data_IF_103828404727
#
_entry.id   IF_103828404727
#
_cell.length_a   1.000
_cell.length_b   1.000
_cell.length_c   1.000
_cell.angle_alpha   90.00
_cell.angle_beta   90.00
_cell.angle_gamma   90.00
#
_symmetry.space_group_name_H-M   'P 1'
#
loop_
_entity.id
_entity.type
_entity.pdbx_description
1 polymer ?
#
# COMPACT_ATOMS: atom_id res chain seq x y z
N UNK A 1 39.44 15.42 2.77
CA UNK A 1 38.37 15.73 1.68
C UNK A 1 39.52 15.79 0.70
N UNK A 2 40.12 14.42 -0.22
CA UNK A 2 41.05 14.54 -1.52
C UNK A 2 40.21 13.73 -2.72
N UNK A 3 38.54 14.39 -2.93
CA UNK A 3 38.02 13.89 -3.69
C UNK A 3 37.49 13.64 -5.00
N UNK A 4 38.15 15.68 -4.88
CA UNK A 4 38.35 16.20 -6.33
C UNK A 4 39.87 17.09 -6.19
N UNK A 5 40.65 17.03 -7.08
CA UNK A 5 42.07 17.45 -7.07
C UNK A 5 42.12 19.33 -7.21
N UNK A 6 40.76 19.75 -7.10
CA UNK A 6 40.43 21.23 -7.18
C UNK A 6 40.24 21.71 -5.92
N UNK A 7 40.98 22.16 -5.19
CA UNK A 7 41.15 22.93 -3.54
C UNK A 7 39.56 24.19 -3.63
N UNK A 8 39.76 24.65 -4.94
CA UNK A 8 39.13 26.62 -5.03
C UNK A 8 37.72 25.81 -5.60
N UNK A 9 37.20 24.88 -5.98
CA UNK A 9 35.88 24.37 -6.31
C UNK A 9 34.91 23.70 -4.92
N UNK A 10 35.85 23.23 -3.97
CA UNK A 10 35.13 22.98 -2.62
C UNK A 10 34.38 24.24 -1.88
N UNK A 11 35.25 25.24 -1.86
CA UNK A 11 34.77 26.20 -0.78
C UNK A 11 33.79 27.19 -1.16
N UNK A 12 33.35 27.19 -2.63
CA UNK A 12 32.17 27.59 -2.99
C UNK A 12 30.91 26.72 -2.91
N UNK A 13 31.17 25.14 -2.80
CA UNK A 13 30.02 24.61 -2.34
C UNK A 13 30.07 23.94 -1.13
N UNK A 14 30.84 24.15 -0.46
CA UNK A 14 30.82 24.30 0.87
C UNK A 14 29.92 25.08 1.62
N UNK A 15 29.77 26.63 0.93
CA UNK A 15 29.19 27.41 1.57
C UNK A 15 28.17 28.14 0.72
N UNK A 16 27.72 27.09 -0.13
CA UNK A 16 26.32 27.47 -0.61
C UNK A 16 25.15 27.10 -0.02
N UNK A 17 24.47 27.96 0.37
CA UNK A 17 23.23 27.95 1.33
C UNK A 17 22.28 26.83 0.63
N UNK A 18 21.67 26.50 -0.62
CA UNK A 18 21.30 26.08 -1.21
C UNK A 18 21.66 24.53 -1.44
N UNK A 19 23.39 24.28 -1.50
CA UNK A 19 23.66 23.27 -1.07
C UNK A 19 23.58 22.55 0.22
N UNK A 20 23.53 23.26 1.38
CA UNK A 20 23.79 22.86 2.88
C UNK A 20 22.25 22.76 3.51
N UNK A 21 21.48 22.95 2.25
CA UNK A 21 19.95 22.61 2.62
C UNK A 21 19.81 20.83 2.69
N UNK A 22 20.60 20.44 1.72
CA UNK A 22 20.42 19.00 1.34
C UNK A 22 21.53 17.81 1.88
N UNK A 23 22.71 19.25 2.38
CA UNK A 23 23.51 18.20 2.69
C UNK A 23 24.59 19.05 3.47
N UNK A 24 25.09 18.23 4.46
CA UNK A 24 26.30 18.73 6.23
C UNK A 24 27.58 17.89 5.41
N UNK A 25 28.41 18.81 5.63
CA UNK A 25 29.74 18.50 5.24
C UNK A 25 30.42 19.10 6.69
N UNK A 26 30.62 18.11 7.46
CA UNK A 26 31.40 17.83 8.81
C UNK A 26 32.24 17.01 9.16
N UNK A 27 33.16 17.33 9.54
CA UNK A 27 34.11 16.48 9.79
C UNK A 27 34.56 16.01 8.72
N UNK A 28 34.99 16.45 7.38
CA UNK A 28 35.32 15.52 6.26
C UNK A 28 34.37 14.28 6.04
N UNK A 29 33.12 14.78 6.44
CA UNK A 29 31.67 13.64 6.06
C UNK A 29 30.90 14.28 5.90
N UNK A 30 30.01 13.39 4.60
CA UNK A 30 28.94 13.91 3.86
C UNK A 30 28.05 13.17 4.56
N UNK A 31 26.73 13.97 5.51
CA UNK A 31 25.55 13.73 5.87
C UNK A 31 24.87 14.23 4.94
N UNK A 32 23.74 13.25 4.62
CA UNK A 32 21.97 14.04 4.28
C UNK A 32 21.51 14.38 4.80
N UNK A 33 20.72 15.67 5.15
CA UNK A 33 20.09 15.98 5.65
C UNK A 33 18.48 16.39 5.09
N UNK A 34 18.59 15.83 3.74
CA UNK A 34 17.02 15.68 2.99
C UNK A 34 17.06 14.81 2.75
N UNK A 35 15.35 14.11 3.03
CA UNK A 35 14.65 12.61 3.07
C UNK A 35 14.34 12.86 1.34
N UNK A 36 14.59 14.02 0.88
CA UNK A 36 14.10 13.85 -0.47
C UNK A 36 15.06 13.63 -1.50
N UNK A 37 16.55 13.78 -0.71
CA UNK A 37 17.97 13.43 -1.32
C UNK A 37 18.10 12.29 -1.29
N UNK A 38 17.70 11.99 0.18
CA UNK A 38 18.27 9.95 0.19
C UNK A 38 17.16 9.34 -0.22
N UNK A 39 15.48 10.22 -0.86
CA UNK A 39 14.59 8.76 -1.38
C UNK A 39 14.93 8.68 -2.72
N UNK A 40 15.68 9.92 -3.42
CA UNK A 40 16.25 9.85 -4.71
C UNK A 40 17.41 9.35 -4.66
N UNK A 41 18.92 8.98 -3.71
CA UNK A 41 20.08 8.61 -3.86
C UNK A 41 19.46 6.64 -4.02
N UNK A 42 18.24 6.60 -2.84
CA UNK A 42 18.08 5.35 -3.04
C UNK A 42 17.54 4.46 -4.02
N UNK A 43 16.40 5.63 -4.77
CA UNK A 43 15.60 4.83 -6.02
C UNK A 43 16.62 4.89 -7.20
N UNK A 44 18.11 5.48 -7.81
CA UNK A 44 18.36 5.94 -8.65
C UNK A 44 20.11 4.99 -8.51
N UNK A 45 20.21 4.97 -7.50
CA UNK A 45 21.63 4.36 -7.07
C UNK A 45 21.45 2.67 -7.39
N UNK A 46 22.64 1.72 -7.12
CA UNK A 46 22.69 0.57 -7.14
C UNK A 46 22.60 -0.03 -5.23
N UNK A 47 21.71 0.00 -4.39
CA UNK A 47 21.91 -0.02 -2.88
C UNK A 47 20.93 -0.93 -2.47
N UNK A 48 20.26 -1.81 -3.76
CA UNK A 48 19.26 -2.56 -3.02
C UNK A 48 19.60 -3.95 -2.24
N UNK A 49 20.89 -4.54 -2.40
CA UNK A 49 21.48 -5.19 -1.57
C UNK A 49 22.10 -4.84 -0.17
N UNK A 50 22.42 -3.54 0.17
CA UNK A 50 22.63 -2.75 1.27
C UNK A 50 21.48 -2.86 2.00
N UNK A 51 20.30 -2.20 1.26
CA UNK A 51 19.10 -1.69 2.08
C UNK A 51 18.49 -2.94 2.40
N UNK A 52 18.44 -3.60 2.00
CA UNK A 52 17.87 -5.55 1.97
C UNK A 52 18.72 -5.79 3.72
N UNK A 53 19.97 -5.95 3.33
CA UNK A 53 20.81 -5.78 4.63
C UNK A 53 20.68 -5.49 5.84
N UNK A 54 20.68 -4.31 5.67
CA UNK A 54 20.49 -2.97 6.71
C UNK A 54 18.96 -2.89 7.38
N UNK A 55 18.13 -2.95 7.21
CA UNK A 55 16.55 -3.72 6.87
C UNK A 55 16.70 -5.08 8.29
N UNK A 56 17.14 -5.78 7.46
CA UNK A 56 16.88 -7.47 8.06
C UNK A 56 17.79 -6.80 9.52
N UNK A 57 19.17 -6.50 9.44
CA UNK A 57 19.56 -6.45 10.57
C UNK A 57 18.81 -5.37 11.72
N UNK A 58 18.20 -4.46 11.18
CA UNK A 58 17.08 -3.53 12.18
C UNK A 58 16.02 -4.06 12.84
N UNK A 59 15.43 -4.83 11.89
CA UNK A 59 14.11 -5.89 12.58
C UNK A 59 14.85 -6.71 13.29
N UNK A 60 16.21 -7.26 13.50
CA UNK A 60 16.31 -8.27 14.47
C UNK A 60 16.51 -7.89 15.69
N UNK A 61 17.83 -6.29 15.82
CA UNK A 61 17.84 -5.78 16.79
C UNK A 61 17.16 -5.12 17.42
N UNK A 62 15.86 -4.53 16.89
CA UNK A 62 14.54 -3.72 17.54
C UNK A 62 13.65 -4.76 18.19
N UNK A 63 13.60 -6.52 17.31
CA UNK A 63 12.63 -7.06 17.81
C UNK A 63 13.04 -7.50 19.37
N UNK A 64 14.70 -7.57 19.15
CA UNK A 64 15.22 -8.17 20.43
C UNK A 64 15.04 -7.25 21.55
N UNK A 65 14.61 -5.91 21.65
CA UNK A 65 14.18 -5.43 22.24
C UNK A 65 13.22 -4.16 22.24
N UNK A 66 12.11 -5.35 22.17
CA UNK A 66 10.59 -5.07 21.65
C UNK A 66 9.61 -4.35 22.60
N UNK A 67 10.21 -4.79 24.23
CA UNK A 67 9.49 -3.92 25.15
C UNK A 67 9.99 -2.76 25.33
N UNK A 68 11.02 -1.83 24.51
CA UNK A 68 11.33 -0.58 24.29
C UNK A 68 9.94 0.03 22.97
N UNK A 69 9.26 1.06 23.99
CA UNK A 69 7.65 1.59 22.82
C UNK A 69 8.21 2.21 21.79
N UNK A 70 9.65 2.60 21.88
CA UNK A 70 10.21 3.55 20.61
C UNK A 70 10.67 2.56 19.65
N UNK A 71 11.02 1.23 19.61
CA UNK A 71 11.00 0.31 18.45
C UNK A 71 10.20 -0.33 18.83
N UNK A 72 9.34 -0.47 19.46
CA UNK A 72 7.81 -1.56 18.95
C UNK A 72 7.22 -0.72 17.88
N UNK A 73 7.22 0.55 17.77
CA UNK A 73 6.68 1.98 16.94
C UNK A 73 7.75 1.75 15.57
N UNK A 74 8.97 1.56 15.71
CA UNK A 74 9.92 1.36 14.82
C UNK A 74 9.78 0.21 14.06
N UNK A 75 9.40 -0.97 14.58
CA UNK A 75 9.22 -2.21 14.15
C UNK A 75 8.15 -2.33 13.35
N UNK A 76 7.05 -1.71 13.72
CA UNK A 76 5.93 -1.03 13.02
C UNK A 76 5.84 -0.47 11.89
N UNK A 77 7.10 0.68 11.82
CA UNK A 77 6.85 1.25 10.65
C UNK A 77 7.60 0.76 9.28
N UNK A 78 8.98 0.19 9.71
CA UNK A 78 9.73 -0.86 9.03
C UNK A 78 8.94 -1.97 8.41
N UNK A 79 7.94 -2.07 8.42
CA UNK A 79 7.44 -3.59 8.60
C UNK A 79 6.00 -3.31 7.52
N UNK A 80 5.18 -2.06 7.37
CA UNK A 80 5.01 -1.54 6.76
C UNK A 80 5.35 -2.00 5.02
N UNK A 81 4.43 -2.07 4.17
CA UNK A 81 5.10 -2.56 2.89
C UNK A 81 5.57 -1.36 2.03
N UNK A 82 4.33 -0.19 2.61
CA UNK A 82 4.78 1.26 1.69
C UNK A 82 5.93 1.43 2.32
N UNK A 83 6.52 1.83 3.53
CA UNK A 83 7.19 1.73 3.62
C UNK A 83 8.67 1.27 3.47
N UNK A 84 8.61 0.21 2.92
CA UNK A 84 9.63 -0.95 2.83
C UNK A 84 9.90 -0.75 1.09
N UNK A 85 8.82 -0.33 0.62
CA UNK A 85 8.31 -0.04 -1.17
C UNK A 85 9.50 1.11 -1.53
N UNK A 86 9.32 2.12 -0.56
CA UNK A 86 9.48 3.39 -0.37
C UNK A 86 11.14 3.25 -0.01
N UNK A 87 11.96 2.25 0.10
CA UNK A 87 13.56 2.09 0.21
C UNK A 87 14.18 1.45 -0.79
N UNK A 88 13.38 0.94 -1.45
CA UNK A 88 13.85 0.29 -2.59
C UNK A 88 13.89 0.97 -4.05
N UNK A 89 15.01 0.75 -4.86
CA UNK A 89 14.80 1.24 -6.01
C UNK A 89 14.19 0.16 -7.31
N UNK A 90 13.22 0.58 -7.23
CA UNK A 90 11.91 0.05 -7.88
C UNK A 90 11.97 -0.56 -9.39
N UNK A 91 13.26 0.31 -10.37
CA UNK A 91 13.65 0.32 -11.39
C UNK A 91 14.34 -1.48 -11.29
N UNK A 92 14.83 -1.90 -10.48
CA UNK A 92 15.34 -3.29 -10.16
C UNK A 92 14.12 -4.41 -10.26
N UNK A 93 14.20 -5.22 -11.07
CA UNK A 93 12.83 -6.13 -11.31
C UNK A 93 13.12 -7.42 -9.70
N UNK A 94 14.23 -7.37 -9.01
CA UNK A 94 14.11 -8.06 -8.05
C UNK A 94 13.68 -7.34 -6.55
N UNK A 95 13.30 -6.35 -6.62
CA UNK A 95 13.15 -5.51 -5.60
C UNK A 95 12.00 -6.08 -4.21
N UNK A 96 11.16 -6.81 -4.87
CA UNK A 96 9.91 -7.42 -4.69
C UNK A 96 10.28 -8.76 -3.57
N UNK A 97 11.30 -9.41 -4.25
CA UNK A 97 12.16 -10.41 -4.23
C UNK A 97 12.46 -9.92 -2.29
N UNK A 98 13.61 -9.15 -2.36
CA UNK A 98 14.03 -8.72 -1.70
C UNK A 98 13.13 -8.55 -0.24
N UNK A 99 12.45 -7.69 -0.56
CA UNK A 99 10.94 -7.22 0.30
C UNK A 99 10.44 -8.76 1.04
N UNK A 100 10.27 -9.58 0.12
CA UNK A 100 9.41 -10.94 0.54
C UNK A 100 10.80 -11.34 1.26
N UNK A 101 12.38 -11.28 1.68
CA UNK A 101 12.64 -11.93 2.20
C UNK A 101 12.64 -11.43 3.40
N UNK A 102 13.15 -9.91 4.08
CA UNK A 102 12.52 -9.27 5.02
C UNK A 102 11.61 -9.81 5.49
N UNK A 103 10.24 -9.81 5.10
CA UNK A 103 9.37 -10.73 5.52
C UNK A 103 9.29 -12.07 6.14
N UNK A 104 9.74 -13.12 5.31
CA UNK A 104 10.63 -14.13 5.64
C UNK A 104 11.20 -14.38 6.75
N UNK A 105 12.14 -13.15 7.20
CA UNK A 105 13.02 -13.34 8.50
C UNK A 105 12.13 -12.81 9.37
N UNK A 106 10.86 -11.56 9.24
CA UNK A 106 10.02 -11.12 10.41
C UNK A 106 9.37 -12.52 10.56
N UNK A 107 8.48 -13.30 10.21
CA UNK A 107 7.98 -13.87 10.24
C UNK A 107 7.98 -14.78 11.29
N UNK A 108 9.24 -15.20 11.70
CA UNK A 108 9.53 -16.16 12.43
C UNK A 108 9.52 -15.51 14.18
N UNK A 109 9.84 -14.18 13.89
CA UNK A 109 10.25 -13.26 15.04
C UNK A 109 9.18 -13.04 16.52
N UNK A 110 9.25 -13.26 17.39
CA UNK A 110 8.35 -13.28 18.84
C UNK A 110 6.90 -11.97 18.46
N UNK A 111 7.71 -10.60 18.28
CA UNK A 111 6.89 -9.23 17.99
C UNK A 111 5.64 -9.86 17.14
N UNK A 112 6.04 -10.33 15.73
CA UNK A 112 5.41 -10.51 14.37
C UNK A 112 4.62 -11.99 13.97
N UNK A 113 4.81 -12.85 14.99
CA UNK A 113 4.26 -14.37 14.41
C UNK A 113 2.58 -14.04 15.24
N UNK A 114 2.02 -13.30 15.75
CA UNK A 114 0.94 -13.12 16.09
C UNK A 114 0.06 -11.82 16.01
N UNK A 115 1.07 -10.85 15.12
CA UNK A 115 0.78 -9.44 14.99
C UNK A 115 0.03 -9.18 13.74
N UNK A 116 -1.45 -9.36 13.55
CA UNK A 116 -2.13 -9.02 12.53
C UNK A 116 -1.84 -7.87 11.42
N UNK A 117 -1.33 -6.46 11.85
CA UNK A 117 -0.68 -5.49 10.64
C UNK A 117 0.17 -6.28 10.18
N UNK A 118 1.06 -6.98 10.76
CA UNK A 118 2.45 -7.46 10.14
C UNK A 118 1.78 -8.76 8.84
N UNK A 119 1.11 -9.35 8.98
CA UNK A 119 0.19 -10.91 8.56
C UNK A 119 -0.20 -9.56 7.59
N UNK A 120 -1.15 -8.76 7.74
CA UNK A 120 -2.10 -7.95 6.41
C UNK A 120 -0.81 -7.30 5.35
N UNK A 121 0.34 -6.29 6.31
CA UNK A 121 1.33 -5.95 5.16
C UNK A 121 2.05 -6.57 4.53
N UNK A 122 2.55 -8.21 4.74
CA UNK A 122 2.98 -9.29 4.08
C UNK A 122 2.04 -9.74 3.06
N UNK A 123 0.71 -10.16 3.43
CA UNK A 123 -0.47 -10.09 2.37
C UNK A 123 -0.44 -9.13 1.27
N UNK A 124 -0.43 -7.67 1.43
CA UNK A 124 -0.36 -6.54 0.30
C UNK A 124 1.01 -7.05 -0.30
N UNK A 125 2.25 -7.57 0.12
CA UNK A 125 3.40 -7.45 -0.34
C UNK A 125 3.56 -8.64 -1.50
N UNK A 126 2.27 -9.46 -1.44
CA UNK A 126 2.14 -10.77 -2.08
C UNK A 126 1.07 -10.61 -3.12
N UNK A 127 0.13 -9.57 -2.47
CA UNK A 127 -0.69 -8.80 -4.11
C UNK A 127 -0.12 -8.28 -5.02
N UNK A 128 0.35 -7.68 -4.79
CA UNK A 128 1.52 -6.83 -5.58
C UNK A 128 2.54 -7.47 -6.50
N UNK A 129 2.79 -8.89 -5.97
CA UNK A 129 3.68 -9.48 -6.89
C UNK A 129 2.67 -10.65 -7.84
N UNK A 130 0.88 -10.33 -6.99
CA UNK A 130 -0.06 -11.18 -8.00
C UNK A 130 0.33 -13.19 -7.73
N UNK A 131 0.79 -13.24 -6.13
CA UNK A 131 0.63 -14.24 -5.14
C UNK A 131 -0.22 -14.32 -4.61
N UNK A 132 -1.62 -14.26 -5.18
CA UNK A 132 -2.51 -14.42 -4.43
C UNK A 132 -3.02 -15.52 -3.69
N UNK A 133 -2.57 -16.68 -4.19
CA UNK A 133 -2.33 -17.81 -3.11
C UNK A 133 -1.72 -17.93 -1.58
N UNK A 134 -0.42 -17.32 -1.81
CA UNK A 134 0.43 -16.31 -0.78
C UNK A 134 -0.32 -15.45 0.24
N UNK A 135 -0.85 -14.79 -0.85
CA UNK A 135 -1.45 -13.28 -0.01
C UNK A 135 -2.79 -13.90 0.83
N UNK A 136 -3.38 -15.13 0.44
CA UNK A 136 -4.67 -15.80 1.20
C UNK A 136 -4.38 -15.72 2.29
N UNK A 137 -3.26 -16.94 2.42
CA UNK A 137 -2.97 -16.93 3.94
C UNK A 137 -2.38 -16.13 5.16
N UNK A 138 -2.14 -15.08 4.16
CA UNK A 138 -1.61 -14.24 5.08
C UNK A 138 -2.53 -13.28 5.43
N UNK A 139 -3.85 -13.13 4.68
CA UNK A 139 -4.90 -12.35 5.09
C UNK A 139 -5.78 -13.48 6.29
N UNK A 140 -5.60 -14.35 5.93
CA UNK A 140 -6.21 -15.44 6.72
C UNK A 140 -5.12 -15.61 8.35
N UNK A 141 -4.16 -15.12 8.44
CA UNK A 141 -3.46 -15.10 9.51
C UNK A 141 -3.89 -13.61 10.19
N UNK A 142 -3.76 -12.71 9.44
CA UNK A 142 -4.32 -11.34 9.89
C UNK A 142 -5.49 -11.60 10.72
N UNK A 143 -6.60 -11.82 10.25
CA UNK A 143 -8.12 -12.30 10.81
C UNK A 143 -7.87 -12.71 11.87
N UNK A 144 -7.55 -14.00 11.99
CA UNK A 144 -7.28 -14.73 13.28
C UNK A 144 -6.27 -14.17 14.30
N UNK A 145 -6.04 -13.55 14.15
CA UNK A 145 -5.09 -12.32 14.96
C UNK A 145 -5.86 -11.18 15.22
N UNK A 146 -7.12 -11.29 14.41
CA UNK A 146 -7.77 -9.45 14.53
C UNK A 146 -7.91 -8.78 15.91
N UNK A 147 -8.23 -9.71 16.89
CA UNK A 147 -8.71 -9.38 18.76
C UNK A 147 -7.26 -9.29 19.53
N UNK A 148 -5.78 -9.66 18.56
CA UNK A 148 -4.98 -9.50 19.74
C UNK A 148 -4.17 -7.80 19.80
N UNK A 149 -2.85 -8.16 20.95
CA UNK A 149 -2.48 -6.69 21.25
C UNK A 149 -2.06 -6.15 19.68
N UNK A 150 -1.77 -4.51 19.39
CA UNK A 150 -1.83 -3.73 18.83
C UNK A 150 -2.54 -3.35 17.45
N UNK A 151 -3.99 -4.19 18.04
CA UNK A 151 -5.00 -3.49 16.74
C UNK A 151 -5.39 -2.16 16.99
N UNK A 152 -5.41 -1.22 16.52
CA UNK A 152 -5.91 0.11 16.03
C UNK A 152 -6.54 0.16 15.22
N UNK A 153 -6.02 -0.50 13.95
CA UNK A 153 -6.56 -0.20 12.39
C UNK A 153 -7.30 -1.67 12.16
N UNK A 154 -7.88 -2.26 13.18
CA UNK A 154 -8.43 -3.69 12.14
C UNK A 154 -9.53 -3.29 10.78
N UNK A 155 -9.31 -2.51 11.14
CA UNK A 155 -10.46 -1.83 9.46
C UNK A 155 -10.05 -2.29 8.12
N UNK A 156 -8.38 -1.74 7.80
CA UNK A 156 -7.95 -2.26 7.14
C UNK A 156 -7.91 -3.28 6.51
N UNK A 157 -8.09 -4.70 7.69
CA UNK A 157 -7.92 -6.01 6.77
C UNK A 157 -9.45 -5.94 5.90
N UNK A 158 -10.51 -5.90 6.86
CA UNK A 158 -11.51 -5.69 5.50
C UNK A 158 -11.06 -5.14 4.23
N UNK A 159 -10.78 -3.68 4.28
CA UNK A 159 -10.36 -3.06 2.65
C UNK A 159 -9.66 -4.21 2.35
N UNK A 160 -8.80 -4.70 2.94
CA UNK A 160 -7.99 -5.51 2.03
C UNK A 160 -8.23 -6.62 1.33
N UNK A 161 -9.35 -7.41 1.87
CA UNK A 161 -10.07 -8.77 1.94
C UNK A 161 -11.00 -7.82 0.38
N UNK A 162 -11.48 -7.11 0.69
CA UNK A 162 -12.68 -6.26 -0.78
C UNK A 162 -11.34 -6.15 -1.54
N UNK A 163 -10.45 -5.47 -2.12
CA UNK A 163 -9.15 -5.56 -2.72
C UNK A 163 -8.91 -7.08 -3.58
N UNK A 164 -8.70 -7.73 -2.41
CA UNK A 164 -7.90 -8.92 -2.62
C UNK A 164 -9.22 -9.46 -3.73
N UNK A 165 -10.60 -10.07 -3.10
CA UNK A 165 -11.66 -10.36 -3.96
C UNK A 165 -11.68 -9.75 -5.26
N UNK A 166 -11.59 -8.82 -5.48
CA UNK A 166 -11.71 -7.89 -6.58
C UNK A 166 -10.23 -8.22 -7.50
N UNK A 167 -9.42 -8.11 -7.23
CA UNK A 167 -7.59 -8.65 -7.77
C UNK A 167 -7.45 -9.88 -8.26
N UNK A 168 -7.69 -10.90 -7.08
CA UNK A 168 -7.90 -12.05 -7.42
C UNK A 168 -8.76 -12.99 -8.22
N UNK A 169 -10.35 -12.49 -8.43
CA UNK A 169 -10.70 -12.67 -9.40
C UNK A 169 -10.81 -12.44 -10.87
N UNK A 170 -9.81 -10.99 -11.12
CA UNK A 170 -9.81 -10.41 -11.90
C UNK A 170 -8.72 -11.55 -12.87
N UNK A 171 -7.60 -11.53 -12.23
CA UNK A 171 -6.24 -12.27 -12.16
C UNK A 171 -6.43 -13.70 -12.39
N UNK A 172 -7.56 -14.44 -11.98
CA UNK A 172 -7.81 -16.07 -12.62
C UNK A 172 -8.96 -15.81 -13.44
N UNK A 173 -8.92 -14.96 -13.25
CA UNK A 173 -10.73 -14.80 -14.76
C UNK A 173 -11.68 -15.62 -14.59
N UNK A 174 -12.19 -15.53 -12.95
CA UNK A 174 -13.19 -16.97 -12.48
C UNK A 174 -14.53 -16.13 -12.88
N UNK A 175 -14.87 -15.88 -13.95
CA UNK A 175 -16.63 -15.73 -14.04
C UNK A 175 -17.45 -16.61 -13.28
N UNK A 176 -17.22 -17.61 -12.70
CA UNK A 176 -18.36 -18.62 -12.37
C UNK A 176 -18.98 -17.50 -10.95
N UNK A 177 -17.77 -16.96 -10.49
CA UNK A 177 -17.71 -16.62 -9.09
C UNK A 177 -17.70 -15.06 -8.82
N UNK A 178 -18.08 -14.29 -10.44
CA UNK A 178 -17.38 -13.14 -10.34
C UNK A 178 -18.37 -12.15 -9.95
N UNK A 179 -19.70 -12.57 -9.50
CA UNK A 179 -20.89 -11.47 -9.15
C UNK A 179 -20.77 -11.49 -7.45
N UNK A 180 -20.51 -12.95 -6.85
CA UNK A 180 -20.30 -13.10 -5.75
C UNK A 180 -19.13 -12.66 -4.83
N UNK A 181 -18.10 -12.73 -5.54
CA UNK A 181 -17.21 -12.02 -5.12
C UNK A 181 -16.85 -10.75 -5.25
N UNK A 182 -17.60 -9.80 -5.93
CA UNK A 182 -17.74 -8.04 -6.02
C UNK A 182 -18.50 -8.00 -5.06
N UNK A 183 -19.95 -8.74 -4.90
CA UNK A 183 -20.77 -8.11 -3.76
C UNK A 183 -20.14 -8.30 -2.70
N UNK A 184 -19.58 -9.39 -1.96
CA UNK A 184 -19.08 -9.46 -1.03
C UNK A 184 -17.50 -8.56 -0.95
N UNK A 185 -16.97 -8.14 -2.33
CA UNK A 185 -15.88 -7.06 -2.03
C UNK A 185 -16.74 -5.83 -1.52
N UNK A 186 -17.76 -5.22 -2.45
CA UNK A 186 -18.56 -4.17 -2.02
C UNK A 186 -19.00 -4.10 -0.48
N UNK A 187 -19.44 -4.91 -0.09
CA UNK A 187 -19.60 -5.21 1.11
C UNK A 187 -18.26 -4.57 2.68
N UNK A 188 -17.07 -5.30 1.94
CA UNK A 188 -16.22 -5.04 3.01
C UNK A 188 -15.55 -3.80 2.63
N UNK A 189 -16.00 -2.90 1.64
CA UNK A 189 -15.42 -1.54 1.35
C UNK A 189 -16.55 -0.12 1.65
N UNK A 190 -18.09 -0.61 1.81
CA UNK A 190 -18.99 0.39 1.66
C UNK A 190 -19.07 0.20 3.59
N UNK A 191 -19.34 -1.18 4.07
CA UNK A 191 -19.93 -1.58 5.53
C UNK A 191 -18.21 -0.76 6.31
N UNK A 192 -17.10 -0.28 6.05
CA UNK A 192 -15.94 0.22 6.76
C UNK A 192 -16.00 1.35 7.73
N UNK A 193 -16.42 1.27 8.82
CA UNK A 193 -16.65 2.20 9.74
C UNK A 193 -15.30 2.94 9.95
N UNK A 194 -14.87 2.88 9.34
CA UNK A 194 -13.14 3.76 9.53
C UNK A 194 -13.10 4.96 9.37
N UNK A 195 -12.56 5.74 10.75
CA UNK A 195 -11.94 7.33 10.43
C UNK A 195 -11.32 7.88 9.08
N UNK A 196 -10.72 6.49 8.64
CA UNK A 196 -10.03 6.90 7.22
C UNK A 196 -10.20 6.37 6.19
N UNK A 197 -11.81 6.64 5.82
CA UNK A 197 -12.72 6.06 4.91
C UNK A 197 -12.30 6.26 3.61
N UNK A 198 -11.27 7.08 2.98
CA UNK A 198 -10.78 7.42 2.20
C UNK A 198 -9.87 6.34 1.59
N UNK A 199 -9.18 5.43 2.58
CA UNK A 199 -8.64 4.22 2.54
C UNK A 199 -9.76 3.02 1.77
N UNK A 200 -10.39 2.66 1.79
CA UNK A 200 -11.93 1.65 1.42
C UNK A 200 -12.03 2.40 -0.23
N UNK A 201 -12.37 3.62 -0.09
CA UNK A 201 -12.85 4.24 -1.10
C UNK A 201 -12.20 4.41 -2.06
N UNK A 202 -10.73 4.40 -2.18
CA UNK A 202 -10.08 4.34 -3.21
C UNK A 202 -9.73 2.70 -4.04
N UNK A 203 -10.36 1.98 -3.09
CA UNK A 203 -10.45 0.30 -3.85
C UNK A 203 -11.69 0.54 -4.40
N UNK A 204 -12.50 1.48 -4.58
CA UNK A 204 -13.78 1.26 -5.16
C UNK A 204 -13.30 1.80 -7.13
N UNK A 205 -11.97 2.24 -7.43
CA UNK A 205 -11.18 2.31 -8.49
C UNK A 205 -11.21 1.30 -9.05
N UNK A 206 -11.15 0.16 -8.66
CA UNK A 206 -11.36 -1.39 -9.74
C UNK A 206 -12.55 -1.43 -9.95
N UNK A 207 -13.45 -0.86 -10.02
CA UNK A 207 -14.94 -1.47 -10.13
C UNK A 207 -15.04 -1.28 -11.81
N UNK A 208 -13.96 -0.72 -12.30
CA UNK A 208 -14.18 -0.37 -13.99
C UNK A 208 -13.76 -1.09 -14.43
N UNK A 209 -12.71 -1.94 -13.84
CA UNK A 209 -11.89 -3.19 -14.57
C UNK A 209 -12.63 -4.26 -14.47
N UNK A 210 -13.05 -4.38 -13.33
CA UNK A 210 -14.38 -5.24 -13.17
C UNK A 210 -15.09 -5.39 -13.76
N UNK A 211 -16.19 -4.25 -13.56
CA UNK A 211 -17.11 -3.97 -14.74
C UNK A 211 -16.55 -4.73 -16.38
N UNK A 212 -15.39 -4.37 -16.82
CA UNK A 212 -15.01 -4.35 -18.27
C UNK A 212 -14.83 -5.77 -18.36
N UNK A 213 -14.52 -6.62 -17.64
CA UNK A 213 -14.11 -7.98 -17.19
C UNK A 213 -15.36 -8.80 -17.28
N UNK A 214 -16.40 -8.73 -16.57
CA UNK A 214 -17.30 -9.69 -16.17
C UNK A 214 -18.82 -8.96 -16.27
N UNK A 215 -19.13 -8.24 -16.26
CA UNK A 215 -20.27 -7.25 -16.37
C UNK A 215 -21.34 -7.86 -17.64
N UNK A 216 -20.77 -8.38 -18.64
CA UNK A 216 -21.82 -9.25 -19.81
C UNK A 216 -22.14 -10.25 -18.91
N UNK A 217 -21.42 -11.12 -18.15
CA UNK A 217 -21.54 -12.24 -17.94
C UNK A 217 -22.85 -12.73 -16.77
N UNK A 218 -22.49 -11.25 -16.32
CA UNK A 218 -23.79 -11.41 -14.98
C UNK A 218 -25.12 -11.60 -15.32
N UNK A 219 -26.31 -12.27 -14.51
CA UNK A 219 -27.87 -12.32 -14.72
C UNK A 219 -28.13 -10.91 -14.73
N UNK A 220 -29.39 -10.93 -14.79
CA UNK A 220 -30.14 -9.20 -14.96
C UNK A 220 -30.30 -8.74 -13.54
N UNK A 221 -30.77 -9.99 -12.50
CA UNK A 221 -30.74 -9.21 -10.72
C UNK A 221 -29.22 -8.74 -10.76
N UNK A 222 -28.53 -9.75 -11.26
CA UNK A 222 -26.99 -9.46 -10.91
C UNK A 222 -26.58 -7.47 -11.30
N UNK A 223 -27.02 -7.70 -12.61
CA UNK A 223 -26.38 -6.35 -13.28
C UNK A 223 -27.43 -5.16 -12.39
N UNK A 224 -28.97 -5.69 -11.98
CA UNK A 224 -29.31 -4.88 -10.66
C UNK A 224 -28.77 -4.72 -9.62
N UNK A 225 -27.97 -5.27 -9.05
CA UNK A 225 -27.36 -5.48 -7.55
C UNK A 225 -26.12 -4.39 -7.96
N UNK A 226 -25.58 -4.50 -9.15
CA UNK A 226 -24.14 -4.28 -9.35
C UNK A 226 -24.19 -2.42 -9.50
N UNK A 227 -25.37 -2.15 -10.03
CA UNK A 227 -26.02 -0.84 -10.68
C UNK A 227 -25.97 -0.36 -9.34
N UNK A 228 -27.08 -0.63 -8.26
CA UNK A 228 -27.14 0.29 -6.86
C UNK A 228 -25.92 0.18 -6.18
N UNK A 229 -25.12 -0.85 -5.99
CA UNK A 229 -23.68 -0.53 -5.09
C UNK A 229 -22.71 0.37 -5.99
N UNK A 230 -22.41 0.29 -7.11
CA UNK A 230 -22.00 1.55 -7.99
C UNK A 230 -22.52 3.08 -7.18
N UNK A 231 -24.23 3.17 -7.39
CA UNK A 231 -24.77 4.19 -7.08
C UNK A 231 -24.54 4.75 -5.49
N UNK A 232 -24.48 3.79 -4.88
CA UNK A 232 -24.57 3.66 -3.39
C UNK A 232 -22.79 3.74 -2.79
N UNK A 233 -21.81 3.41 -3.48
CA UNK A 233 -20.30 3.92 -3.51
C UNK A 233 -20.61 5.18 -3.97
N UNK A 234 -21.01 5.80 -4.92
CA UNK A 234 -20.98 7.39 -5.48
C UNK A 234 -21.63 8.31 -4.16
N UNK A 235 -22.56 7.97 -4.26
CA UNK A 235 -22.90 8.58 -2.60
C UNK A 235 -22.23 8.98 -1.81
N UNK A 236 -21.80 7.72 -1.43
CA UNK A 236 -20.45 8.06 -0.24
C UNK A 236 -19.15 8.46 -0.59
N UNK A 237 -18.46 8.68 -1.99
CA UNK A 237 -17.83 9.19 -2.28
C UNK A 237 -18.22 10.96 -2.07
N UNK A 238 -19.22 11.03 -2.51
CA UNK A 238 -19.50 12.53 -2.70
C UNK A 238 -19.60 13.46 -1.04
N UNK A 239 -20.51 12.54 -0.38
CA UNK A 239 -20.30 12.81 1.13
C UNK A 239 -18.45 13.26 1.59
N UNK A 240 -18.13 12.23 0.95
CA UNK A 240 -16.70 12.38 1.33
C UNK A 240 -15.97 13.60 0.53
N UNK A 241 -16.04 13.68 -0.51
CA UNK A 241 -15.34 14.96 -0.88
C UNK A 241 -16.07 15.99 -0.10
N UNK A 242 -17.30 16.52 0.14
CA UNK A 242 -17.66 17.56 0.67
C UNK A 242 -16.99 17.66 1.57
N UNK A 243 -16.75 17.02 2.77
CA UNK A 243 -16.39 16.82 3.64
C UNK A 243 -14.83 17.05 4.49
N UNK A 244 -14.21 17.04 3.55
CA UNK A 244 -12.69 16.90 3.01
C UNK A 244 -12.31 17.69 2.70
N UNK A 245 -10.81 18.72 2.86
CA UNK A 245 -9.95 19.85 2.13
C UNK A 245 -9.69 19.44 0.43
N UNK A 246 -9.63 19.86 -0.55
CA UNK A 246 -9.59 20.18 -1.83
C UNK A 246 -8.42 19.34 -2.14
N UNK A 247 -7.39 19.07 -1.84
CA UNK A 247 -5.76 18.62 -1.78
C UNK A 247 -6.18 16.96 -1.50
N UNK A 248 -6.95 16.16 -0.99
CA UNK A 248 -7.01 15.14 -0.59
C UNK A 248 -8.03 14.30 -0.80
N UNK A 249 -8.97 15.03 -2.36
CA UNK A 249 -10.23 14.65 -3.31
C UNK A 249 -9.94 14.33 -4.19
N UNK A 250 -8.44 15.07 -4.89
CA UNK A 250 -8.30 14.74 -6.85
C UNK A 250 -8.97 13.30 -6.58
N UNK A 251 -8.16 12.08 -6.11
CA UNK A 251 -8.76 10.66 -6.39
C UNK A 251 -10.56 10.25 -6.32
N UNK A 252 -10.76 10.42 -5.06
CA UNK A 252 -12.25 10.32 -5.15
C UNK A 252 -12.76 11.01 -6.35
N UNK A 253 -12.78 12.16 -6.74
CA UNK A 253 -13.52 12.76 -7.64
C UNK A 253 -13.20 12.11 -9.11
N UNK A 254 -11.69 11.50 -9.43
CA UNK A 254 -11.87 10.36 -10.40
C UNK A 254 -12.56 9.22 -10.51
N UNK A 255 -12.72 8.69 -9.34
CA UNK A 255 -13.42 7.28 -9.07
C UNK A 255 -15.40 8.10 -9.28
N UNK A 256 -15.53 9.03 -8.74
CA UNK A 256 -16.84 9.52 -8.66
C UNK A 256 -17.51 10.02 -10.43
N UNK A 257 -16.26 10.12 -11.29
CA UNK A 257 -16.67 10.23 -12.99
C UNK A 257 -16.65 9.19 -13.44
N UNK A 258 -15.57 8.17 -12.69
CA UNK A 258 -15.35 6.95 -13.47
C UNK A 258 -17.12 5.99 -13.04
N UNK A 259 -17.56 6.20 -12.49
CA UNK A 259 -18.70 5.51 -11.43
C UNK A 259 -19.58 6.14 -12.44
N UNK A 260 -20.06 7.37 -12.89
CA UNK A 260 -20.93 8.07 -13.59
C UNK A 260 -20.73 7.24 -14.90
N UNK A 261 -19.85 7.26 -15.52
CA UNK A 261 -19.34 6.44 -16.71
C UNK A 261 -19.63 5.24 -16.79
N UNK A 262 -19.78 4.20 -15.68
CA UNK A 262 -20.20 2.59 -15.62
C UNK A 262 -21.58 3.09 -15.50
N UNK A 263 -22.20 3.85 -14.82
CA UNK A 263 -23.86 3.84 -15.01
C UNK A 263 -24.54 4.20 -16.12
N UNK A 264 -23.78 5.00 -16.94
CA UNK A 264 -24.00 5.59 -18.25
C UNK A 264 -24.39 4.48 -19.24
N UNK A 265 -23.24 3.30 -19.17
CA UNK A 265 -22.66 2.87 -20.31
C UNK A 265 -24.02 1.60 -20.04
N UNK A 266 -24.28 1.20 -18.35
CA UNK A 266 -25.33 0.64 -18.12
C UNK A 266 -26.44 0.84 -18.36
N UNK A 267 -27.19 1.92 -18.14
CA UNK A 267 -27.79 2.73 -18.86
C UNK A 267 -28.38 2.37 -20.29
N UNK A 268 -27.47 2.64 -21.34
CA UNK A 268 -27.58 2.31 -22.85
C UNK A 268 -27.84 0.84 -22.75
N UNK A 269 -27.43 -0.20 -22.26
CA UNK A 269 -27.28 -2.11 -22.17
C UNK A 269 -28.84 -2.43 -21.69
N UNK A 270 -29.16 -1.43 -21.00
CA UNK A 270 -30.81 -1.98 -20.73
C UNK A 270 -32.08 -1.20 -21.72
N UNK A 271 -31.59 -0.70 -22.85
CA UNK A 271 -32.50 -0.69 -23.86
C UNK A 271 -32.46 -1.23 -24.89
#
# INVERSE_FOLDING_TARGET
MLLLGKQARTASILKNVQINEFLDFDNNRLKLKSSVVAEYILHNMDYNDDVELIVSKIILVLNAHNHISRYEHMLRMIVSYSNLRMLFNRKEKSYSERITKIYEIAKSLEYFKENPFFWLQYAIAKMEVHDYQAAQIYLDNAESFRKKKHVTDSWQIDTIKGRFLLEKTMYDNNAKYAYENFDMAYHYLHDNNTTDIQYPLRQVSLFDKYYRQFYDGFSNSERNVFLMHCIDMQKLIKKNISSVGKMNTRELIRIDKMLTKIQNEMAKKSV
#
